data_IF_398555199329
#
_entry.id   IF_398555199329
#
_cell.length_a   1.000
_cell.length_b   1.000
_cell.length_c   1.000
_cell.angle_alpha   90.00
_cell.angle_beta   90.00
_cell.angle_gamma   90.00
#
_symmetry.space_group_name_H-M   'P 1'
#
loop_
_entity.id
_entity.type
_entity.pdbx_description
1 polymer ?
#
# COMPACT_ATOMS: atom_id res chain seq x y z
N UNK A 1 -17.59 7.14 23.09
CA UNK A 1 -17.15 6.54 21.43
C UNK A 1 -17.18 5.30 21.27
N UNK A 2 -17.69 4.90 19.95
CA UNK A 2 -18.51 3.67 19.72
C UNK A 2 -17.45 2.48 19.77
N UNK A 3 -17.89 1.32 20.42
CA UNK A 3 -17.34 0.32 20.12
C UNK A 3 -16.81 -0.41 18.27
N UNK A 4 -17.73 0.20 17.73
CA UNK A 4 -16.93 -0.23 16.52
C UNK A 4 -16.09 0.78 15.79
N UNK A 5 -15.71 2.16 16.46
CA UNK A 5 -14.42 2.23 15.77
C UNK A 5 -13.56 1.83 16.41
N UNK A 6 -13.55 1.28 17.33
CA UNK A 6 -12.20 0.83 18.52
C UNK A 6 -12.34 -0.29 17.25
N UNK A 7 -13.06 -1.00 17.08
CA UNK A 7 -13.08 -2.46 16.53
C UNK A 7 -12.23 -2.40 15.10
N UNK A 8 -12.91 -1.41 13.98
CA UNK A 8 -12.43 -0.84 12.85
C UNK A 8 -10.57 -0.31 12.98
N UNK A 9 -10.51 0.25 14.10
CA UNK A 9 -9.07 1.09 14.11
C UNK A 9 -8.52 -0.76 14.33
N UNK A 10 -8.46 -1.21 15.53
CA UNK A 10 -7.52 -2.76 15.78
C UNK A 10 -7.55 -3.61 14.59
N UNK A 11 -8.67 -3.23 14.02
CA UNK A 11 -8.78 -4.40 12.65
C UNK A 11 -7.82 -3.93 11.82
N UNK A 12 -7.19 -2.85 11.39
CA UNK A 12 -6.11 -1.92 10.29
C UNK A 12 -5.28 -1.73 11.55
N UNK A 13 -4.95 -1.75 12.59
CA UNK A 13 -3.61 -2.02 13.02
C UNK A 13 -3.01 -3.02 12.60
N UNK A 14 -3.93 -4.31 12.74
CA UNK A 14 -3.58 -5.79 12.59
C UNK A 14 -3.12 -6.08 11.31
N UNK A 15 -4.20 -5.52 10.76
CA UNK A 15 -3.50 -5.75 8.50
C UNK A 15 -2.74 -5.00 8.10
N UNK A 16 -1.91 -3.60 9.01
CA UNK A 16 -0.92 -3.34 8.79
C UNK A 16 0.37 -3.90 9.05
N UNK A 17 0.26 -5.21 9.43
CA UNK A 17 1.11 -5.84 10.25
C UNK A 17 1.73 -5.35 11.57
N UNK A 18 0.73 -4.77 12.41
CA UNK A 18 0.53 -4.26 13.76
C UNK A 18 0.30 -5.19 15.42
N UNK A 19 -0.05 -4.49 15.90
CA UNK A 19 -0.15 -5.17 17.27
C UNK A 19 -1.43 -6.68 16.89
N UNK A 20 -1.19 -7.89 17.39
CA UNK A 20 -2.25 -9.04 17.00
C UNK A 20 -3.68 -8.50 17.41
N UNK A 21 -4.42 -8.95 16.46
CA UNK A 21 -6.07 -8.78 16.61
C UNK A 21 -6.64 -9.71 18.04
N UNK A 22 -7.00 -9.30 19.23
CA UNK A 22 -7.69 -9.90 19.96
C UNK A 22 -8.58 -10.90 19.31
N UNK A 23 -8.29 -12.30 19.48
CA UNK A 23 -8.75 -13.39 19.37
C UNK A 23 -10.56 -13.35 19.62
N UNK A 24 -10.46 -12.86 21.23
CA UNK A 24 -12.03 -12.60 21.96
C UNK A 24 -12.91 -11.96 21.31
N UNK A 25 -12.15 -10.97 20.14
CA UNK A 25 -13.67 -10.31 19.04
C UNK A 25 -13.84 -11.59 18.30
N UNK A 26 -13.11 -12.58 17.54
CA UNK A 26 -13.01 -13.53 16.69
C UNK A 26 -14.66 -14.45 16.88
N UNK A 27 -15.37 -14.71 15.57
CA UNK A 27 -16.41 -15.79 16.59
C UNK A 27 -16.13 -16.89 15.31
N UNK A 28 -15.90 -18.31 15.46
CA UNK A 28 -15.35 -19.59 14.55
C UNK A 28 -16.76 -19.22 13.52
N UNK A 29 -16.04 -19.20 12.46
CA UNK A 29 -16.88 -19.34 11.22
C UNK A 29 -16.64 -20.63 10.42
N UNK A 30 -16.79 -20.30 9.06
CA UNK A 30 -16.44 -21.29 7.97
C UNK A 30 -15.27 -21.35 7.78
N UNK A 31 -14.60 -20.45 8.26
CA UNK A 31 -12.45 -20.35 7.96
C UNK A 31 -12.62 -20.51 9.35
N UNK A 32 -11.40 -20.57 9.69
CA UNK A 32 -10.59 -19.96 11.21
C UNK A 32 -10.08 -18.55 11.16
N UNK A 33 -10.13 -18.11 12.37
CA UNK A 33 -10.49 -16.83 12.59
C UNK A 33 -8.57 -16.09 12.03
N UNK A 34 -7.76 -16.83 12.06
CA UNK A 34 -6.23 -16.51 11.73
C UNK A 34 -6.08 -16.34 10.57
N UNK A 35 -6.65 -17.51 9.94
CA UNK A 35 -6.77 -17.50 8.32
C UNK A 35 -7.25 -16.15 8.13
N UNK A 36 -8.47 -16.33 8.34
CA UNK A 36 -9.39 -15.16 7.62
C UNK A 36 -8.69 -13.71 7.74
N UNK A 37 -8.14 -13.58 8.90
CA UNK A 37 -7.28 -12.27 8.82
C UNK A 37 -5.95 -12.11 8.13
N UNK A 38 -5.67 -13.28 7.46
CA UNK A 38 -4.31 -13.27 7.05
C UNK A 38 -4.67 -12.82 5.43
N UNK A 39 -5.76 -13.44 4.98
CA UNK A 39 -6.88 -12.89 4.19
C UNK A 39 -6.73 -11.89 4.19
N UNK A 40 -7.59 -11.09 4.83
CA UNK A 40 -7.44 -9.47 4.97
C UNK A 40 -5.77 -8.70 4.32
N UNK A 41 -5.11 -9.42 5.74
CA UNK A 41 -3.74 -8.49 5.73
C UNK A 41 -3.06 -8.72 4.04
N UNK A 42 -3.30 -10.06 3.64
CA UNK A 42 -2.59 -10.07 2.15
C UNK A 42 -3.59 -9.39 1.15
N UNK A 43 -5.12 -8.93 1.15
CA UNK A 43 -5.66 -8.41 0.52
C UNK A 43 -5.26 -6.90 0.52
N UNK A 44 -5.26 -6.02 1.67
CA UNK A 44 -4.80 -4.96 2.26
C UNK A 44 -3.41 -4.69 1.22
N UNK A 45 -2.41 -5.75 1.49
CA UNK A 45 -1.26 -5.22 0.56
C UNK A 45 -1.16 -5.34 -0.94
N UNK A 46 -2.14 -6.37 -1.43
CA UNK A 46 -2.05 -6.36 -2.92
C UNK A 46 -2.95 -5.46 -3.32
N UNK A 47 -4.34 -5.11 -2.81
CA UNK A 47 -4.53 -3.30 -3.20
C UNK A 47 -4.06 -2.24 -3.19
N UNK A 48 -2.76 -1.92 -2.34
CA UNK A 48 -2.32 -0.78 -2.28
C UNK A 48 -0.91 -1.14 -3.46
N UNK A 49 -0.28 -1.90 -3.64
CA UNK A 49 0.32 -2.53 -4.95
C UNK A 49 -0.73 -2.25 -6.09
N UNK A 50 -1.53 -2.86 -6.44
CA UNK A 50 -2.94 -2.60 -7.49
C UNK A 50 -3.01 -1.02 -7.64
N UNK A 51 -3.11 -0.38 -7.03
CA UNK A 51 -3.17 0.91 -6.54
C UNK A 51 -1.70 2.05 -7.23
N UNK A 52 -0.80 1.92 -7.02
CA UNK A 52 0.49 1.94 -7.37
C UNK A 52 0.58 1.29 -8.74
N UNK A 53 0.14 0.22 -9.35
CA UNK A 53 0.22 -0.24 -10.23
C UNK A 53 -0.62 0.59 -11.59
N UNK A 54 -1.65 0.94 -10.99
CA UNK A 54 -2.46 1.83 -12.18
C UNK A 54 -2.53 3.05 -11.99
N UNK A 55 -1.38 3.30 -11.35
CA UNK A 55 -1.04 4.94 -10.91
C UNK A 55 -0.17 5.44 -11.75
N UNK A 56 0.90 4.13 -11.32
CA UNK A 56 2.31 4.19 -12.71
C UNK A 56 2.58 2.70 -13.09
N UNK A 57 2.10 2.86 -13.98
CA UNK A 57 2.13 1.60 -15.04
C UNK A 57 3.30 1.23 -16.02
N UNK A 58 3.83 2.45 -16.46
CA UNK A 58 5.33 2.53 -17.20
C UNK A 58 6.64 2.37 -16.11
N UNK A 59 6.50 2.85 -14.83
CA UNK A 59 7.09 2.47 -13.91
C UNK A 59 7.53 1.08 -13.50
N UNK A 60 6.07 0.44 -13.26
CA UNK A 60 5.76 -0.66 -12.73
C UNK A 60 6.57 -1.96 -14.15
N UNK A 61 6.38 -1.49 -15.20
CA UNK A 61 6.72 -1.99 -16.50
C UNK A 61 8.63 -1.81 -16.28
N UNK A 62 8.97 -1.07 -16.41
CA UNK A 62 10.03 -0.21 -16.34
C UNK A 62 11.55 -1.06 -15.21
N UNK A 63 10.92 -1.14 -14.44
CA UNK A 63 11.26 -1.56 -12.91
C UNK A 63 11.52 -2.98 -12.60
N UNK A 64 10.54 -3.65 -13.65
CA UNK A 64 10.14 -5.31 -13.86
C UNK A 64 9.81 -5.79 -12.11
N UNK A 65 9.30 -7.30 -12.06
CA UNK A 65 8.76 -7.93 -11.03
C UNK A 65 9.80 -7.57 -9.81
N UNK A 66 10.53 -7.94 -9.53
CA UNK A 66 11.36 -7.70 -8.65
C UNK A 66 11.72 -6.40 -8.11
N UNK A 67 11.74 -5.29 -8.85
CA UNK A 67 12.40 -4.11 -8.11
C UNK A 67 10.88 -3.64 -8.12
N UNK A 68 9.69 -4.22 -8.73
CA UNK A 68 8.47 -3.60 -8.48
C UNK A 68 7.82 -3.84 -7.09
N UNK A 69 8.09 -5.27 -6.92
CA UNK A 69 8.14 -5.36 -5.53
C UNK A 69 8.34 -5.22 -4.03
N UNK A 70 9.88 -4.95 -4.54
CA UNK A 70 10.66 -4.16 -3.23
C UNK A 70 10.24 -2.87 -3.29
N UNK A 71 9.68 -2.32 -4.42
CA UNK A 71 9.72 -0.68 -4.36
C UNK A 71 7.75 -1.03 -3.70
N UNK A 72 7.05 -1.55 -4.08
CA UNK A 72 5.81 -1.39 -3.54
C UNK A 72 5.88 -2.16 -2.11
N UNK A 73 6.55 -2.66 -1.24
CA UNK A 73 6.69 -3.63 -0.16
C UNK A 73 7.32 -1.91 0.66
N UNK A 74 7.97 -1.30 -0.01
CA UNK A 74 9.39 -0.32 0.89
C UNK A 74 8.64 0.83 1.46
N UNK A 75 7.78 1.35 -0.08
CA UNK A 75 6.96 2.28 -0.18
C UNK A 75 5.50 2.25 0.95
N UNK A 76 5.12 1.17 0.89
CA UNK A 76 3.94 0.86 1.91
C UNK A 76 4.26 0.63 3.53
N UNK A 77 5.65 0.51 3.50
CA UNK A 77 5.99 0.34 4.89
C UNK A 77 6.16 1.47 5.53
N UNK A 78 6.64 2.58 4.59
CA UNK A 78 6.85 3.96 4.73
C UNK A 78 5.75 4.74 5.05
N UNK A 79 4.87 4.46 4.13
CA UNK A 79 3.99 5.37 3.94
C UNK A 79 2.18 4.32 3.69
N UNK A 80 2.13 4.10 5.20
CA UNK A 80 0.61 3.29 5.03
C UNK A 80 -0.59 3.61 4.90
N UNK A 81 -1.38 3.12 4.22
CA UNK A 81 -2.69 4.16 3.56
C UNK A 81 -3.43 4.36 5.27
N UNK A 82 -3.84 5.92 5.38
CA UNK A 82 -4.44 5.89 6.30
C UNK A 82 -6.04 6.29 6.49
N UNK A 83 -6.67 6.20 5.19
CA UNK A 83 -7.76 6.69 4.90
C UNK A 83 -8.25 5.79 4.03
N UNK A 84 -9.72 5.41 3.99
CA UNK A 84 -10.63 5.11 2.96
C UNK A 84 -9.87 4.48 1.48
N UNK A 85 -9.73 5.92 1.16
CA UNK A 85 -9.89 6.13 -0.71
C UNK A 85 -7.85 5.54 -0.91
N UNK A 86 -7.62 5.44 -2.25
CA UNK A 86 -6.40 5.00 -2.57
C UNK A 86 -5.62 6.13 -3.61
N UNK A 87 -6.82 7.20 -3.86
CA UNK A 87 -6.51 8.30 -5.35
C UNK A 87 -5.30 8.91 -4.90
N UNK A 88 -4.90 9.36 -3.93
CA UNK A 88 -3.76 9.74 -3.39
C UNK A 88 -2.80 8.87 -2.79
N UNK A 89 -2.70 7.56 -2.84
CA UNK A 89 -2.17 7.24 -1.98
C UNK A 89 -0.55 7.36 -2.87
N UNK A 90 -0.32 6.66 -4.17
CA UNK A 90 0.74 6.91 -4.56
C UNK A 90 1.83 8.55 -4.82
N UNK A 91 0.93 9.16 -3.80
CA UNK A 91 0.62 10.67 -4.53
C UNK A 91 2.61 11.02 -3.87
N UNK A 92 3.03 10.63 -2.97
CA UNK A 92 4.96 10.82 -2.50
C UNK A 92 5.72 9.43 -3.50
N UNK A 93 5.25 8.34 -4.36
CA UNK A 93 6.04 8.16 -4.67
C UNK A 93 7.38 8.47 -5.71
N UNK A 94 7.48 9.56 -6.62
CA UNK A 94 8.33 10.27 -6.67
C UNK A 94 9.45 11.32 -6.28
N UNK A 95 8.98 11.36 -4.69
CA UNK A 95 10.25 12.06 -3.48
C UNK A 95 10.76 10.58 -2.55
N UNK A 96 10.07 9.73 -2.61
CA UNK A 96 10.36 8.31 -2.18
C UNK A 96 11.45 8.02 -2.68
N UNK A 97 11.15 7.57 -4.10
CA UNK A 97 12.20 6.74 -5.07
C UNK A 97 13.60 7.60 -5.01
N UNK A 98 13.33 8.91 -4.88
CA UNK A 98 13.97 9.85 -5.27
C UNK A 98 15.34 10.03 -3.54
N UNK A 99 14.75 9.16 -2.58
CA UNK A 99 15.53 8.88 -1.27
C UNK A 99 16.18 7.79 -1.09
N UNK A 100 15.42 6.60 -1.84
CA UNK A 100 15.09 5.22 -0.86
C UNK A 100 16.17 4.34 -2.11
N UNK A 101 17.63 4.19 -1.62
CA UNK A 101 18.21 3.12 -2.47
C UNK A 101 17.69 1.71 -2.88
N UNK A 102 17.37 1.08 -3.88
CA UNK A 102 18.57 1.11 -4.42
C UNK A 102 17.68 2.30 -5.96
N UNK A 103 16.80 2.71 -5.94
CA UNK A 103 16.42 3.92 -6.37
C UNK A 103 16.85 4.96 -6.79
N UNK A 104 18.02 5.54 -5.79
CA UNK A 104 18.68 6.72 -5.97
C UNK A 104 19.95 6.75 -7.04
N UNK A 105 20.03 5.43 -7.39
CA UNK A 105 21.74 4.88 -8.15
C UNK A 105 20.94 5.49 -9.68
N UNK A 106 19.48 5.38 -10.08
CA UNK A 106 18.73 5.54 -11.23
C UNK A 106 18.25 6.88 -11.19
N UNK A 107 17.95 8.29 -11.00
CA UNK A 107 17.40 9.11 -10.86
C UNK A 107 16.18 9.62 -11.61
N UNK A 108 16.32 8.86 -13.11
CA UNK A 108 15.21 8.48 -13.95
C UNK A 108 14.03 7.78 -13.49
N UNK A 109 13.99 7.04 -12.64
CA UNK A 109 13.08 6.25 -11.86
C UNK A 109 11.91 7.35 -11.38
N UNK A 110 12.77 8.19 -10.43
CA UNK A 110 11.98 9.32 -10.23
C UNK A 110 11.21 10.67 -10.64
N UNK A 111 11.84 10.68 -11.68
CA UNK A 111 11.78 11.27 -12.80
C UNK A 111 10.43 10.59 -13.51
N UNK A 112 10.84 9.49 -14.19
CA UNK A 112 9.27 8.82 -14.68
C UNK A 112 8.00 8.60 -13.52
N UNK A 113 8.65 8.24 -12.55
CA UNK A 113 6.83 8.47 -11.48
C UNK A 113 6.71 9.66 -11.39
N UNK A 114 7.53 10.78 -11.38
CA UNK A 114 7.00 12.46 -11.47
C UNK A 114 6.11 12.19 -12.68
N UNK A 115 6.64 11.98 -14.19
CA UNK A 115 5.58 12.28 -14.54
C UNK A 115 4.46 11.48 -15.15
N UNK A 116 4.59 10.35 -14.89
CA UNK A 116 3.27 9.54 -14.48
C UNK A 116 2.25 10.40 -13.26
N UNK A 117 2.54 10.78 -12.11
CA UNK A 117 1.99 11.48 -11.33
C UNK A 117 1.14 12.90 -12.20
N UNK A 118 2.25 13.62 -12.63
CA UNK A 118 1.95 14.94 -13.31
C UNK A 118 0.72 14.26 -14.52
N UNK A 119 0.80 13.18 -15.25
CA UNK A 119 -0.52 13.03 -15.97
C UNK A 119 -1.91 12.23 -15.46
N UNK A 120 -2.01 11.61 -13.95
CA UNK A 120 -2.45 11.75 -13.39
C UNK A 120 -3.69 12.92 -12.72
N UNK A 121 -2.44 13.49 -12.29
CA UNK A 121 -3.26 15.08 -11.58
C UNK A 121 -4.29 15.97 -12.53
N UNK A 122 -3.45 15.69 -13.82
CA UNK A 122 -4.44 16.61 -15.18
C UNK A 122 -5.54 16.33 -15.59
N UNK A 123 -5.59 14.40 -15.50
CA UNK A 123 -6.97 13.68 -16.32
C UNK A 123 -7.93 13.40 -14.57
N UNK A 124 -7.20 14.01 -13.66
CA UNK A 124 -7.95 13.80 -11.90
C UNK A 124 -8.94 15.23 -11.60
N UNK A 125 -8.26 16.16 -12.42
CA UNK A 125 -8.90 17.87 -12.74
C UNK A 125 -9.87 18.27 -12.80
#
# INVERSE_FOLDING_TARGET
MTALATLEQRFLEHVRGGESFPRTWCRQGLVDSDIGLSIYANAYHSRLREALEADHPVLSTYLGDELWATFCAGYTDDHPSRVRSLRHFGSRVPEWLARNPPFTAHPVIAELARFERALLDVFDA
#
